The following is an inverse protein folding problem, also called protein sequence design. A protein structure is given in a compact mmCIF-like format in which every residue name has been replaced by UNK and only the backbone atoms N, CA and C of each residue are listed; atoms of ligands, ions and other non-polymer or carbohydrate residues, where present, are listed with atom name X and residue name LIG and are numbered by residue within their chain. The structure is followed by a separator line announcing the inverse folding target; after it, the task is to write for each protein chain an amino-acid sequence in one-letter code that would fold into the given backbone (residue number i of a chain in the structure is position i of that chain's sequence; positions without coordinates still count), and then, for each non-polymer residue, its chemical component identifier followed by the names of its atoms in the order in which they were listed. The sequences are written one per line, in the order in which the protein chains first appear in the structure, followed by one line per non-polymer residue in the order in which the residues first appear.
data_IF_451255213515
#
_entry.id   IF_451255213515
#
_cell.length_a   1.000
_cell.length_b   1.000
_cell.length_c   1.000
_cell.angle_alpha   90.00
_cell.angle_beta   90.00
_cell.angle_gamma   90.00
#
_symmetry.space_group_name_H-M   'P 1'
#
loop_
_entity.id
_entity.type
_entity.pdbx_description
1 polymer ?
#
# COMPACT_ATOMS: atom_id res chain seq x y z
N UNK A 1 -19.01 -6.71 -63.85
CA UNK A 1 -18.06 -5.89 -62.75
C UNK A 1 -18.27 -5.38 -61.66
N UNK A 2 -18.96 -5.84 -60.58
CA UNK A 2 -19.37 -5.09 -59.88
C UNK A 2 -18.70 -5.26 -58.12
N UNK A 3 -17.96 -5.77 -57.95
CA UNK A 3 -17.30 -6.22 -56.76
C UNK A 3 -15.95 -4.84 -56.04
N UNK A 4 -16.10 -4.05 -56.80
CA UNK A 4 -14.91 -2.72 -56.52
C UNK A 4 -15.33 -1.58 -55.39
N UNK A 5 -17.03 -1.41 -55.82
CA UNK A 5 -17.43 -0.29 -54.76
C UNK A 5 -17.90 -0.79 -53.35
N UNK A 6 -18.46 -1.87 -53.20
CA UNK A 6 -18.56 -2.88 -51.82
C UNK A 6 -17.12 -2.54 -50.90
N UNK A 7 -16.10 -2.47 -50.89
CA UNK A 7 -14.86 -2.79 -50.36
C UNK A 7 -14.45 -1.47 -49.60
N UNK A 8 -14.79 -0.35 -50.60
CA UNK A 8 -14.22 0.67 -50.03
C UNK A 8 -15.23 1.51 -49.02
N UNK A 9 -16.67 0.75 -49.08
CA UNK A 9 -17.34 1.25 -48.08
C UNK A 9 -17.19 0.62 -46.34
N UNK A 10 -16.70 -0.35 -46.65
CA UNK A 10 -16.43 -1.07 -44.79
C UNK A 10 -15.21 -0.51 -44.78
N UNK A 11 -14.55 -0.16 -45.40
CA UNK A 11 -12.81 0.42 -44.99
C UNK A 11 -13.58 1.76 -44.29
N UNK A 12 -14.42 2.88 -44.68
CA UNK A 12 -14.37 3.76 -43.93
C UNK A 12 -15.58 3.86 -42.91
N UNK A 13 -16.05 2.69 -42.42
CA UNK A 13 -17.04 2.28 -41.36
C UNK A 13 -15.83 2.06 -39.98
N UNK A 14 -14.90 1.03 -40.79
CA UNK A 14 -13.49 0.60 -39.84
C UNK A 14 -13.06 2.11 -39.20
N UNK A 15 -12.51 2.84 -40.16
CA UNK A 15 -12.22 4.20 -39.61
C UNK A 15 -12.73 4.98 -38.81
N UNK A 16 -13.89 4.94 -38.54
CA UNK A 16 -14.99 5.58 -38.17
C UNK A 16 -15.10 5.10 -36.43
N UNK A 17 -15.00 4.16 -36.46
CA UNK A 17 -15.15 3.11 -34.96
C UNK A 17 -14.09 2.95 -34.34
N UNK A 18 -12.42 3.94 -35.20
CA UNK A 18 -11.76 4.01 -34.24
C UNK A 18 -11.63 4.87 -33.11
N UNK A 19 -12.36 6.12 -33.27
CA UNK A 19 -12.28 6.73 -32.38
C UNK A 19 -13.48 7.07 -31.38
N UNK A 20 -13.31 5.58 -30.94
CA UNK A 20 -13.84 5.69 -29.26
C UNK A 20 -13.14 6.56 -28.30
N UNK A 21 -13.73 7.59 -28.50
CA UNK A 21 -13.33 9.08 -27.75
C UNK A 21 -13.43 8.71 -26.06
N UNK A 22 -11.95 7.89 -25.90
CA UNK A 22 -12.75 7.66 -24.30
C UNK A 22 -12.35 9.09 -23.35
N UNK A 23 -13.62 9.43 -22.57
CA UNK A 23 -13.76 10.61 -22.03
C UNK A 23 -12.86 10.53 -20.69
N UNK A 24 -11.89 11.69 -20.66
CA UNK A 24 -11.16 12.21 -19.91
C UNK A 24 -12.00 12.89 -18.67
N UNK A 25 -12.10 12.68 -17.70
CA UNK A 25 -12.46 13.59 -16.37
C UNK A 25 -11.80 14.66 -16.37
N UNK A 26 -12.58 16.33 -16.83
CA UNK A 26 -12.08 17.34 -16.04
C UNK A 26 -11.92 17.20 -14.46
N UNK A 27 -10.88 17.69 -14.19
CA UNK A 27 -10.91 17.73 -12.07
C UNK A 27 -11.84 18.31 -11.93
N UNK A 28 -13.02 19.28 -12.09
CA UNK A 28 -13.74 20.20 -11.49
C UNK A 28 -14.85 19.58 -11.96
N UNK A 29 -14.60 18.30 -12.57
CA UNK A 29 -16.27 17.24 -13.02
C UNK A 29 -16.16 15.90 -11.81
N UNK A 30 -14.79 15.88 -11.64
CA UNK A 30 -14.83 14.52 -11.01
C UNK A 30 -15.08 14.29 -9.95
N UNK A 31 -16.27 13.05 -9.15
CA UNK A 31 -17.23 13.43 -8.10
C UNK A 31 -16.87 13.12 -6.64
N UNK A 32 -17.55 13.64 -6.05
CA UNK A 32 -16.88 14.02 -4.97
C UNK A 32 -17.47 13.31 -3.66
N UNK A 33 -17.10 11.74 -3.21
CA UNK A 33 -17.28 11.00 -2.57
C UNK A 33 -17.86 10.91 -1.57
N UNK A 34 -17.46 12.26 -0.47
CA UNK A 34 -17.79 13.09 0.28
C UNK A 34 -19.47 13.66 0.70
N UNK A 35 -19.84 14.23 -0.24
CA UNK A 35 -21.01 14.37 -0.53
C UNK A 35 -21.87 13.92 -1.11
N UNK A 36 -23.34 13.73 -0.10
CA UNK A 36 -24.15 12.58 -0.12
C UNK A 36 -24.84 13.10 -1.69
N UNK A 37 -24.82 13.83 -2.67
CA UNK A 37 -25.80 14.41 -3.68
C UNK A 37 -25.00 13.84 -4.90
N UNK A 38 -23.50 13.41 -4.48
CA UNK A 38 -23.07 12.76 -5.66
C UNK A 38 -22.50 11.43 -5.33
N UNK A 39 -22.60 11.10 -4.52
CA UNK A 39 -22.40 9.55 -3.62
C UNK A 39 -22.42 8.46 -5.25
N UNK A 40 -23.46 8.67 -5.82
CA UNK A 40 -24.22 7.45 -6.58
C UNK A 40 -23.50 7.79 -7.98
N UNK A 41 -22.42 8.87 -8.42
CA UNK A 41 -21.96 9.25 -9.25
C UNK A 41 -20.43 8.11 -9.28
N UNK A 42 -20.30 8.20 -8.17
CA UNK A 42 -18.97 7.56 -7.76
C UNK A 42 -19.28 6.06 -7.43
N UNK A 43 -20.22 5.53 -7.45
CA UNK A 43 -20.92 3.43 -7.27
C UNK A 43 -20.97 3.46 -5.99
N UNK A 44 -20.91 4.15 -4.90
CA UNK A 44 -21.17 3.94 -3.61
C UNK A 44 -22.31 4.34 -3.28
N UNK A 45 -22.97 4.01 -1.73
CA UNK A 45 -24.14 4.19 -1.25
C UNK A 45 -23.76 4.80 -0.01
N UNK A 46 -22.78 4.76 0.32
CA UNK A 46 -22.51 5.91 1.66
C UNK A 46 -21.59 6.84 1.76
N UNK A 47 -21.02 7.80 2.10
CA UNK A 47 -20.01 8.58 2.28
C UNK A 47 -18.82 8.08 2.46
N UNK A 48 -17.54 8.11 1.59
CA UNK A 48 -16.45 7.71 2.00
C UNK A 48 -14.70 8.16 1.31
N UNK A 49 -13.82 7.66 1.46
CA UNK A 49 -12.96 8.09 0.66
C UNK A 49 -12.64 7.67 -0.95
N UNK A 50 -13.48 6.88 -1.07
CA UNK A 50 -13.21 6.19 -2.29
C UNK A 50 -14.49 6.98 -3.65
N UNK A 51 -13.73 7.14 -4.83
CA UNK A 51 -14.95 7.41 -6.14
C UNK A 51 -14.25 6.44 -7.45
N UNK A 52 -15.35 5.18 -8.09
CA UNK A 52 -15.22 4.94 -8.99
C UNK A 52 -15.99 5.15 -9.54
N UNK A 53 -16.20 6.02 -10.46
CA UNK A 53 -17.22 6.27 -11.73
C UNK A 53 -17.44 5.68 -13.01
N UNK A 54 -16.13 4.83 -12.89
CA UNK A 54 -16.09 3.94 -14.38
C UNK A 54 -16.53 3.01 -13.65
N UNK A 55 -16.63 2.37 -12.53
CA UNK A 55 -17.12 0.45 -12.48
C UNK A 55 -15.82 -0.04 -12.48
N UNK A 56 -14.78 0.23 -12.16
CA UNK A 56 -13.57 -0.96 -12.25
C UNK A 56 -13.71 -1.73 -11.03
N UNK A 57 -14.41 -1.36 -10.07
CA UNK A 57 -14.56 -2.12 -9.28
C UNK A 57 -16.40 -2.35 -8.73
N UNK A 58 -16.49 -3.70 -8.61
CA UNK A 58 -17.73 -4.28 -8.39
C UNK A 58 -18.19 -3.67 -7.14
N UNK A 59 -20.02 -3.41 -6.98
CA UNK A 59 -20.09 -3.08 -5.37
C UNK A 59 -19.20 -4.05 -4.10
N UNK A 60 -18.98 -5.10 -3.76
CA UNK A 60 -18.68 -6.00 -2.62
C UNK A 60 -17.22 -5.67 -2.71
N UNK A 61 -16.27 -5.62 -3.93
CA UNK A 61 -14.94 -4.37 -3.97
C UNK A 61 -15.16 -3.01 -3.38
N UNK A 62 -16.15 -2.22 -3.70
CA UNK A 62 -16.00 -0.45 -3.37
C UNK A 62 -16.28 -0.96 -2.22
N UNK A 63 -17.17 -1.34 -1.15
CA UNK A 63 -17.50 -1.79 0.05
C UNK A 63 -15.97 -2.16 0.48
N UNK A 64 -15.80 -3.22 0.35
CA UNK A 64 -14.55 -4.26 0.52
C UNK A 64 -13.20 -3.11 0.52
N UNK A 65 -13.15 -2.09 -0.15
CA UNK A 65 -11.80 -1.17 -0.33
C UNK A 65 -12.47 0.23 0.61
N UNK A 66 -14.15 0.28 0.70
CA UNK A 66 -14.03 1.03 1.78
C UNK A 66 -13.95 0.73 3.50
N UNK A 67 -13.76 -0.34 3.73
CA UNK A 67 -14.02 -0.47 4.61
C UNK A 67 -12.18 -0.82 5.36
N UNK A 68 -11.53 -1.21 3.92
CA UNK A 68 -10.31 -1.46 4.29
C UNK A 68 -9.28 0.60 4.37
N UNK A 69 -10.28 1.37 3.66
CA UNK A 69 -9.71 2.39 4.40
C UNK A 69 -10.06 3.12 5.81
N UNK A 70 -11.41 2.39 6.10
CA UNK A 70 -11.70 2.65 7.74
C UNK A 70 -10.47 2.05 8.18
N UNK A 71 -10.63 1.03 8.38
CA UNK A 71 -9.50 -0.18 8.88
C UNK A 71 -8.20 0.50 9.54
N UNK A 72 -7.62 0.96 8.08
CA UNK A 72 -6.48 1.92 8.23
C UNK A 72 -6.52 3.05 9.14
N UNK A 73 -7.47 3.95 8.46
CA UNK A 73 -7.24 4.77 9.31
C UNK A 73 -7.56 4.34 11.03
N UNK A 74 -8.18 4.06 11.48
CA UNK A 74 -8.21 3.21 13.28
C UNK A 74 -6.93 2.68 13.59
N UNK A 75 -6.42 2.00 12.63
CA UNK A 75 -4.68 1.22 13.15
C UNK A 75 -3.96 2.40 12.94
N UNK A 76 -3.65 3.60 12.14
CA UNK A 76 -2.84 4.39 12.65
C UNK A 76 -3.57 5.74 13.34
N UNK A 77 -4.48 5.38 13.85
CA UNK A 77 -4.75 6.38 14.98
C UNK A 77 -3.78 5.82 16.26
N UNK A 78 -2.52 6.67 16.51
CA UNK A 78 -2.00 6.54 17.17
C UNK A 78 -2.12 7.49 18.59
N UNK A 79 -2.94 7.28 19.49
CA UNK A 79 -2.73 7.84 20.57
C UNK A 79 -1.56 8.63 21.57
N UNK A 80 -0.40 9.37 20.53
CA UNK A 80 0.15 10.04 21.89
C UNK A 80 -0.27 10.57 22.85
N UNK A 81 -0.40 10.47 24.22
CA UNK A 81 -0.61 10.91 25.46
C UNK A 81 -0.77 12.75 25.20
N UNK A 82 -0.54 13.04 24.67
CA UNK A 82 -0.50 14.51 24.73
C UNK A 82 -2.21 15.31 23.98
N UNK A 83 -1.98 16.32 24.94
CA UNK A 83 -2.82 17.68 24.47
C UNK A 83 -3.25 17.73 22.97
N UNK A 84 -4.26 17.37 22.21
CA UNK A 84 -5.00 18.12 20.95
C UNK A 84 -5.48 16.96 20.50
N UNK A 85 -6.89 17.29 19.71
CA UNK A 85 -7.53 16.82 19.19
C UNK A 85 -7.32 15.93 17.40
N UNK A 86 -6.28 16.84 17.18
CA UNK A 86 -5.36 15.74 15.99
C UNK A 86 -4.33 15.25 16.14
N UNK A 87 -3.79 14.86 17.22
CA UNK A 87 -2.44 14.18 17.79
C UNK A 87 -2.79 12.56 18.04
N UNK A 88 -4.03 12.24 18.16
CA UNK A 88 -4.42 10.50 18.31
C UNK A 88 -5.05 10.12 16.54
N UNK A 89 -5.39 11.24 16.05
CA UNK A 89 -6.64 11.18 14.83
C UNK A 89 -5.41 10.60 13.94
N UNK A 90 -6.09 9.53 13.30
CA UNK A 90 -5.61 8.58 12.18
C UNK A 90 -5.74 9.09 10.78
N UNK A 91 -4.68 8.37 9.60
CA UNK A 91 -4.45 9.07 8.78
C UNK A 91 -5.80 8.81 7.45
N UNK A 92 -6.29 9.54 7.31
CA UNK A 92 -7.40 9.24 5.66
C UNK A 92 -6.17 9.14 4.43
N UNK A 93 -7.08 8.09 3.73
CA UNK A 93 -6.56 7.67 2.44
C UNK A 93 -7.85 7.86 1.81
N UNK A 94 -7.56 8.86 0.47
CA UNK A 94 -8.22 9.05 -0.62
C UNK A 94 -7.95 8.40 -1.59
N UNK A 95 -9.40 7.63 -2.62
CA UNK A 95 -8.32 7.28 -3.88
C UNK A 95 -9.89 7.55 -5.12
N UNK A 96 -9.33 8.27 -6.01
CA UNK A 96 -9.68 8.81 -7.00
C UNK A 96 -9.36 7.37 -8.14
N UNK A 97 -10.55 6.28 -8.37
CA UNK A 97 -10.17 5.20 -9.55
C UNK A 97 -10.81 5.53 -11.11
N UNK A 98 -10.17 5.77 -11.93
CA UNK A 98 -10.70 5.77 -13.28
C UNK A 98 -10.17 4.97 -14.54
N UNK A 99 -10.70 5.13 -15.04
CA UNK A 99 -10.74 4.49 -16.75
C UNK A 99 -9.54 4.93 -17.24
N UNK A 100 -9.37 6.22 -17.50
CA UNK A 100 -8.87 7.63 -18.00
C UNK A 100 -7.95 8.71 -17.06
N UNK A 101 -6.67 9.12 -17.38
CA UNK A 101 -6.33 9.93 -16.59
C UNK A 101 -7.32 11.30 -16.05
N UNK A 102 -7.34 11.52 -14.83
CA UNK A 102 -8.21 13.10 -14.45
C UNK A 102 -7.28 13.91 -14.78
N UNK A 103 -7.56 15.25 -16.05
CA UNK A 103 -6.92 16.41 -16.59
C UNK A 103 -7.31 17.20 -15.68
N UNK A 104 -6.47 18.42 -15.84
CA UNK A 104 -7.10 19.73 -15.82
C UNK A 104 -6.21 20.67 -16.82
N UNK A 105 -7.29 21.79 -16.99
CA UNK A 105 -7.03 22.75 -18.12
C UNK A 105 -5.73 23.78 -18.08
N UNK A 106 -5.76 23.84 -17.09
CA UNK A 106 -4.41 24.30 -16.71
C UNK A 106 -3.40 23.33 -16.40
N UNK A 107 -1.84 23.37 -16.89
CA UNK A 107 -0.91 22.11 -16.88
C UNK A 107 0.02 22.45 -15.42
N UNK A 108 -0.50 23.31 -15.27
CA UNK A 108 0.63 23.87 -13.35
C UNK A 108 -0.45 23.19 -12.35
N UNK A 109 -1.67 22.97 -12.87
CA UNK A 109 -2.74 22.80 -11.31
C UNK A 109 -2.05 20.87 -11.87
N UNK A 110 -1.56 20.63 -10.33
CA UNK A 110 -1.45 18.92 -9.79
C UNK A 110 -2.97 18.83 -9.45
N UNK A 111 -3.44 17.78 -10.51
CA UNK A 111 -4.80 17.06 -10.42
C UNK A 111 -5.13 16.55 -8.58
N UNK A 112 -3.82 15.58 -7.95
CA UNK A 112 -4.43 14.51 -7.21
C UNK A 112 -4.49 15.82 -5.97
N UNK A 113 -4.10 17.06 -5.95
CA UNK A 113 -3.40 17.76 -4.78
C UNK A 113 -4.55 18.55 -4.82
N UNK A 114 -5.29 19.35 -5.95
CA UNK A 114 -6.44 20.02 -5.62
C UNK A 114 -7.81 19.04 -5.64
N UNK A 115 -7.56 17.76 -6.22
CA UNK A 115 -8.89 16.59 -5.86
C UNK A 115 -8.76 16.47 -4.15
N UNK A 116 -7.36 16.37 -3.57
CA UNK A 116 -7.29 15.99 -2.12
C UNK A 116 -7.95 17.68 -1.12
N UNK A 117 -7.36 18.77 -1.81
CA UNK A 117 -7.37 19.77 -0.81
C UNK A 117 -8.40 20.99 -1.35
N UNK A 118 -9.31 20.99 -2.35
CA UNK A 118 -10.21 21.81 -2.83
C UNK A 118 -11.64 21.68 -3.50
N UNK A 119 -11.19 19.85 -4.00
CA UNK A 119 -12.60 19.21 -4.29
C UNK A 119 -13.56 18.44 -3.08
N UNK A 120 -12.53 17.67 -2.85
CA UNK A 120 -12.95 16.59 -1.65
C UNK A 120 -12.17 17.29 -0.28
N UNK A 121 -11.41 18.07 -0.25
CA UNK A 121 -11.15 18.78 1.32
C UNK A 121 -11.09 17.78 2.15
N UNK A 122 -9.98 16.42 2.31
CA UNK A 122 -9.98 15.54 2.75
C UNK A 122 -9.15 16.06 3.84
N UNK A 123 -9.12 15.98 5.50
CA UNK A 123 -9.11 16.24 6.37
C UNK A 123 -9.00 17.37 6.51
N UNK A 124 -9.47 18.13 6.30
CA UNK A 124 -9.28 19.81 6.42
C UNK A 124 -9.34 20.25 7.75
N UNK A 125 -9.02 19.67 8.79
CA UNK A 125 -9.00 20.33 10.72
C UNK A 125 -8.12 19.57 10.96
N UNK A 126 -7.30 18.17 10.64
CA UNK A 126 -6.17 18.13 11.12
C UNK A 126 -5.11 17.85 10.02
N UNK A 127 -5.67 17.80 8.77
CA UNK A 127 -4.62 17.72 7.30
C UNK A 127 -3.69 16.38 7.41
N UNK A 128 -4.38 15.46 8.27
CA UNK A 128 -3.52 13.96 7.87
C UNK A 128 -4.85 13.13 6.66
N UNK A 129 -4.26 13.47 5.97
CA UNK A 129 -4.42 12.83 4.66
C UNK A 129 -3.53 12.09 3.59
N UNK A 130 -3.33 11.93 3.08
CA UNK A 130 -2.85 10.64 1.56
C UNK A 130 -4.38 10.61 0.33
N UNK A 131 -3.70 11.17 -0.82
CA UNK A 131 -4.39 10.82 -2.09
C UNK A 131 -3.83 10.26 -2.85
N UNK A 132 -4.68 9.44 -3.50
CA UNK A 132 -3.97 8.44 -4.59
C UNK A 132 -5.25 8.42 -5.80
N UNK A 133 -4.72 9.04 -7.04
CA UNK A 133 -5.62 8.70 -8.10
C UNK A 133 -4.99 7.64 -8.88
N UNK A 134 -5.34 6.61 -9.05
CA UNK A 134 -5.54 5.26 -10.61
C UNK A 134 -6.08 5.66 -11.01
N UNK A 135 -5.40 6.25 -12.64
CA UNK A 135 -6.01 5.88 -14.03
C UNK A 135 -5.22 4.24 -14.86
N UNK A 136 -6.00 3.43 -15.25
CA UNK A 136 -5.94 2.19 -15.22
C UNK A 136 -5.83 1.95 -17.24
N UNK A 137 -5.75 3.14 -18.12
CA UNK A 137 -6.05 2.96 -19.49
C UNK A 137 -5.01 4.54 -19.56
N UNK A 138 -4.17 4.52 -20.69
CA UNK A 138 -3.58 3.07 -21.57
C UNK A 138 -2.85 2.18 -20.92
N UNK A 139 -2.21 2.76 -19.85
CA UNK A 139 -2.13 1.43 -19.00
C UNK A 139 -2.18 2.40 -17.35
N UNK A 140 -2.14 1.36 -16.42
CA UNK A 140 -2.10 1.41 -14.92
C UNK A 140 -1.18 3.07 -14.75
N UNK A 141 -1.52 3.90 -14.49
CA UNK A 141 -0.83 5.20 -13.94
C UNK A 141 -1.26 5.75 -12.74
N UNK A 142 -0.26 5.50 -11.42
CA UNK A 142 -1.01 6.04 -10.34
C UNK A 142 0.03 7.79 -9.80
N UNK A 143 -0.79 8.52 -9.19
CA UNK A 143 0.08 9.81 -8.45
C UNK A 143 -1.21 10.07 -7.53
N UNK A 144 -0.30 10.59 -6.60
CA UNK A 144 -0.40 10.68 -5.24
C UNK A 144 0.03 12.19 -4.99
N UNK A 145 -0.57 12.46 -3.65
CA UNK A 145 -0.21 13.04 -2.88
C UNK A 145 -0.73 13.25 -1.23
N UNK A 146 0.00 13.95 -0.60
CA UNK A 146 -0.48 13.92 1.19
C UNK A 146 -0.15 15.39 1.75
N UNK A 147 -0.88 15.48 2.83
CA UNK A 147 -0.17 16.30 3.61
C UNK A 147 1.01 16.41 4.45
N UNK A 148 1.67 17.59 4.59
CA UNK A 148 3.35 17.38 5.33
C UNK A 148 2.77 17.05 6.84
N UNK A 149 1.79 17.06 7.08
CA UNK A 149 1.53 16.16 8.61
C UNK A 149 1.17 14.95 8.81
N UNK A 150 1.29 14.32 7.36
CA UNK A 150 1.37 12.72 7.28
C UNK A 150 2.86 12.17 7.46
N UNK A 151 2.80 11.47 8.15
CA UNK A 151 3.99 11.01 8.52
C UNK A 151 4.59 9.48 7.84
N UNK A 152 4.44 10.17 6.19
CA UNK A 152 5.21 9.57 5.19
C UNK A 152 6.05 9.90 4.74
N UNK A 153 7.45 9.66 3.73
CA UNK A 153 7.92 10.55 2.53
C UNK A 153 7.69 9.95 1.87
N UNK A 154 7.85 10.68 0.32
CA UNK A 154 7.30 10.53 -1.13
C UNK A 154 7.73 9.31 -1.50
N UNK A 155 9.66 9.36 -1.07
CA UNK A 155 10.27 8.13 -1.31
C UNK A 155 9.81 6.76 -1.12
N UNK A 156 9.24 6.83 0.45
CA UNK A 156 8.73 5.57 1.14
C UNK A 156 7.25 4.92 -0.18
N UNK A 157 6.70 6.25 -0.04
CA UNK A 157 5.82 5.91 -0.50
C UNK A 157 5.45 5.12 -2.16
N UNK A 158 6.28 5.97 -2.59
CA UNK A 158 6.85 5.43 -4.45
C UNK A 158 7.30 4.43 -4.10
N UNK A 159 8.41 4.06 -3.46
CA UNK A 159 8.72 2.65 -3.54
C UNK A 159 7.88 1.38 -3.26
N UNK A 160 7.27 1.68 -2.61
CA UNK A 160 5.46 0.88 -1.78
C UNK A 160 4.46 0.91 -3.03
N UNK A 161 4.37 1.81 -3.34
CA UNK A 161 3.22 2.03 -5.14
C UNK A 161 3.85 1.43 -5.98
N UNK A 162 5.42 1.62 -6.48
CA UNK A 162 5.99 0.67 -7.61
C UNK A 162 6.16 -0.41 -7.26
N UNK A 163 6.22 -1.26 -5.81
CA UNK A 163 6.77 -2.51 -5.22
C UNK A 163 5.02 -3.82 -6.09
N UNK A 164 4.08 -2.77 -5.63
CA UNK A 164 2.55 -3.62 -5.89
C UNK A 164 2.35 -3.29 -7.56
N UNK A 165 2.46 -2.25 -7.83
CA UNK A 165 2.37 -2.24 -9.22
C UNK A 165 2.10 -3.68 -10.03
N UNK A 166 2.43 -4.30 -9.97
CA UNK A 166 2.12 -5.90 -10.47
C UNK A 166 0.42 -6.60 -10.78
N UNK A 167 0.00 -6.17 -9.46
CA UNK A 167 -1.71 -6.27 -9.29
C UNK A 167 -2.34 -5.52 -9.84
N UNK A 168 -2.15 -4.08 -10.11
CA UNK A 168 -2.95 -3.05 -11.53
C UNK A 168 -2.84 -3.84 -12.87
N UNK A 169 -1.67 -4.69 -13.16
CA UNK A 169 -1.72 -4.90 -14.34
C UNK A 169 -2.29 -6.64 -14.54
N UNK A 170 -2.44 -6.91 -13.69
CA UNK A 170 -3.53 -8.50 -13.55
C UNK A 170 -4.37 -7.66 -12.99
N UNK A 171 -5.42 -6.50 -12.76
CA UNK A 171 -6.35 -6.09 -12.80
C UNK A 171 -6.63 -6.11 -11.10
N UNK A 172 -6.31 -6.56 -10.65
CA UNK A 172 -6.70 -6.91 -9.23
C UNK A 172 -6.18 -5.80 -8.21
N UNK A 173 -7.45 -4.92 -8.88
CA UNK A 173 -7.54 -3.59 -7.75
C UNK A 173 -7.51 -3.14 -6.40
N UNK A 174 -8.06 -4.35 -6.09
CA UNK A 174 -8.58 -4.91 -4.15
C UNK A 174 -7.26 -5.19 -3.40
N UNK A 175 -6.61 -5.96 -4.20
CA UNK A 175 -5.81 -6.89 -3.61
C UNK A 175 -3.79 -5.49 -3.82
N UNK A 176 -4.20 -4.75 -4.40
CA UNK A 176 -3.04 -3.63 -4.56
C UNK A 176 -3.44 -2.85 -3.92
N UNK A 177 -5.02 -2.35 -3.42
CA UNK A 177 -5.46 -1.51 -2.42
C UNK A 177 -4.92 -1.98 -1.03
N UNK A 178 -5.36 -3.06 -0.25
CA UNK A 178 -4.90 -3.55 0.14
C UNK A 178 -3.32 -3.65 0.97
N UNK A 179 -2.59 -4.47 -0.13
CA UNK A 179 -1.07 -4.12 0.03
C UNK A 179 -0.27 -2.86 0.17
N UNK A 180 -1.06 -1.88 -0.38
CA UNK A 180 -0.43 -0.59 -0.56
C UNK A 180 -0.74 0.40 0.76
N UNK A 181 -1.90 -0.08 1.72
CA UNK A 181 -2.58 0.38 2.87
C UNK A 181 -1.93 -0.46 4.10
N UNK A 182 -1.87 -1.94 4.00
CA UNK A 182 -0.90 -2.65 4.60
C UNK A 182 0.59 -2.11 4.69
N UNK A 183 1.40 -1.49 3.80
CA UNK A 183 2.42 -0.89 3.60
C UNK A 183 2.58 0.44 4.28
N UNK A 184 1.73 0.98 3.73
CA UNK A 184 1.56 2.65 4.68
C UNK A 184 1.36 2.11 5.77
N UNK A 185 0.85 1.54 6.57
CA UNK A 185 0.33 1.07 8.26
C UNK A 185 1.61 0.80 9.03
N UNK A 186 2.37 -0.15 8.48
CA UNK A 186 4.16 -0.38 8.60
C UNK A 186 4.36 0.83 8.95
N UNK A 187 4.54 1.55 8.01
CA UNK A 187 5.28 2.68 8.15
C UNK A 187 5.15 3.73 8.85
N UNK A 188 3.90 4.11 8.90
CA UNK A 188 3.12 5.09 9.72
C UNK A 188 3.47 4.83 11.69
N UNK A 189 3.59 2.88 11.81
CA UNK A 189 3.67 2.72 12.95
C UNK A 189 5.02 2.51 13.52
N UNK A 190 5.57 2.04 12.42
CA UNK A 190 7.35 2.14 12.73
C UNK A 190 7.78 3.08 13.30
N UNK A 191 6.97 4.40 12.01
CA UNK A 191 8.02 5.64 12.32
C UNK A 191 7.23 6.78 14.09
N UNK A 192 6.36 5.92 14.54
CA UNK A 192 5.75 6.56 15.49
C UNK A 192 6.79 5.51 17.03
N UNK A 193 6.22 4.31 16.31
CA UNK A 193 7.56 3.47 17.51
C UNK A 193 9.25 4.34 17.70
N UNK A 194 9.35 4.76 16.67
CA UNK A 194 11.15 5.48 16.44
C UNK A 194 11.06 6.71 17.23
N UNK A 195 9.64 7.45 17.02
CA UNK A 195 9.77 8.86 17.73
C UNK A 195 9.18 8.70 19.16
N UNK A 196 8.96 8.07 19.14
CA UNK A 196 8.24 7.62 20.67
C UNK A 196 9.23 7.24 21.80
N UNK A 197 10.94 6.76 21.58
CA UNK A 197 11.43 6.03 21.87
C UNK A 197 12.29 7.23 22.42
N UNK A 198 12.33 7.84 23.57
CA UNK A 198 13.35 9.04 23.74
C UNK A 198 14.94 9.05 23.62
N UNK A 199 15.48 9.88 23.45
CA UNK A 199 17.23 9.76 22.82
C UNK A 199 17.82 8.89 23.36
N UNK A 200 17.44 8.56 24.81
CA UNK A 200 18.53 7.43 25.72
C UNK A 200 18.34 5.98 25.07
N UNK A 201 16.91 5.75 25.21
CA UNK A 201 16.59 4.60 24.36
C UNK A 201 16.95 4.24 23.42
N UNK A 202 16.70 4.92 22.01
CA UNK A 202 17.23 4.49 20.66
C UNK A 202 18.75 4.38 20.79
N UNK A 203 19.61 4.93 21.40
CA UNK A 203 21.12 4.25 21.79
C UNK A 203 21.30 3.22 22.16
N UNK A 204 20.44 2.84 23.28
CA UNK A 204 20.56 1.21 23.94
C UNK A 204 19.81 0.27 22.87
N UNK A 205 18.85 0.59 21.99
CA UNK A 205 18.32 -0.31 20.54
C UNK A 205 19.58 -0.30 19.75
N UNK A 206 19.95 0.89 19.35
CA UNK A 206 21.49 0.54 18.09
C UNK A 206 22.55 -0.47 18.55
N UNK A 207 22.78 -0.16 20.09
CA UNK A 207 23.67 -1.06 20.86
C UNK A 207 23.61 -2.75 20.20
N UNK A 208 21.98 -2.80 20.24
CA UNK A 208 21.39 -4.16 20.94
C UNK A 208 21.55 -4.67 19.03
N UNK A 209 21.21 -4.17 17.72
CA UNK A 209 21.14 -4.26 16.89
C UNK A 209 23.15 -4.78 15.95
N UNK A 210 23.82 -4.09 16.20
CA UNK A 210 25.00 -3.85 15.99
C UNK A 210 25.95 -5.31 16.37
N UNK A 211 25.63 -5.35 17.64
CA UNK A 211 26.42 -6.74 18.43
C UNK A 211 26.32 -8.22 17.63
N UNK A 212 24.81 -8.20 16.62
CA UNK A 212 24.38 -10.05 16.02
C UNK A 212 24.67 -10.06 14.89
N UNK A 213 24.74 -8.53 14.08
CA UNK A 213 24.88 -8.49 12.45
C UNK A 213 26.74 -8.68 11.90
N UNK A 214 27.29 -8.07 12.78
CA UNK A 214 28.88 -7.74 12.71
C UNK A 214 29.58 -9.06 12.84
N UNK A 215 29.17 -10.22 13.43
CA UNK A 215 30.14 -11.27 13.42
C UNK A 215 29.79 -11.96 12.10
N UNK A 216 28.62 -12.08 11.30
CA UNK A 216 28.57 -12.99 10.61
C UNK A 216 29.45 -12.71 9.06
N UNK A 217 29.00 -11.35 8.81
CA UNK A 217 29.23 -11.20 7.36
C UNK A 217 31.07 -11.10 7.41
N UNK A 218 32.01 -11.34 8.20
CA UNK A 218 33.18 -10.99 8.41
C UNK A 218 33.45 -12.41 8.17
N UNK A 219 32.85 -13.63 8.76
CA UNK A 219 33.10 -15.03 8.51
C UNK A 219 33.14 -15.62 7.01
N UNK A 220 32.01 -15.37 6.68
CA UNK A 220 31.98 -15.34 5.43
C UNK A 220 32.21 -15.17 4.09
N UNK A 221 33.08 -13.64 4.59
CA UNK A 221 33.91 -13.53 3.33
C UNK A 221 35.62 -14.27 3.43
N UNK A 222 35.93 -14.97 4.59
CA UNK A 222 36.77 -15.43 5.19
C UNK A 222 36.66 -16.91 4.28
N UNK A 223 35.72 -17.34 4.59
CA UNK A 223 35.03 -18.92 4.25
C UNK A 223 35.39 -19.01 2.16
N UNK A 224 35.04 -17.75 1.97
CA UNK A 224 35.25 -17.70 0.16
C UNK A 224 36.42 -17.35 -0.15
N UNK A 225 37.57 -16.68 0.48
CA UNK A 225 38.72 -16.26 0.49
C UNK A 225 39.57 -17.79 0.82
N UNK A 226 38.94 -18.59 1.67
CA UNK A 226 39.68 -19.94 1.67
C UNK A 226 39.54 -21.01 0.77
N UNK A 227 38.32 -20.84 0.18
CA UNK A 227 38.00 -21.38 -1.10
C UNK A 227 38.64 -21.54 -2.11
N UNK A 228 39.15 -20.53 -2.44
CA UNK A 228 39.59 -19.78 -3.68
C UNK A 228 41.50 -20.12 -3.57
N UNK A 229 41.51 -20.18 -2.45
CA UNK A 229 43.37 -20.25 -1.59
C UNK A 229 43.20 -22.39 -1.99
N UNK A 230 41.97 -22.81 -1.51
CA UNK A 230 42.10 -24.08 -1.61
C UNK A 230 42.39 -24.76 -3.02
N UNK A 231 42.16 -24.14 -4.02
CA UNK A 231 41.93 -24.75 -5.35
C UNK A 231 42.81 -24.92 -6.35
N UNK A 232 44.18 -24.00 -6.07
CA UNK A 232 45.76 -23.81 -6.40
C UNK A 232 46.68 -24.45 -5.73
N UNK A 233 46.03 -25.26 -4.89
CA UNK A 233 47.47 -26.35 -4.26
C UNK A 233 47.17 -27.50 -3.65
N UNK A 234 47.33 -28.83 -4.72
CA UNK A 234 47.16 -29.80 -4.68
C UNK A 234 48.31 -30.48 -3.46
N UNK A 235 47.96 -31.63 -3.47
CA UNK A 235 47.23 -32.17 -2.23
C UNK A 235 48.94 -32.41 -1.41
N UNK A 236 50.23 -31.82 -0.86
CA UNK A 236 50.97 -32.06 0.04
C UNK A 236 51.56 -31.77 1.41
N UNK A 237 50.41 -30.52 1.99
CA UNK A 237 50.30 -30.14 2.74
C UNK A 237 49.11 -30.57 3.49
N UNK A 238 48.44 -31.63 3.54
CA UNK A 238 47.45 -31.74 4.38
C UNK A 238 47.61 -32.21 5.35
N UNK A 239 48.66 -33.53 5.48
CA UNK A 239 49.26 -34.06 6.47
C UNK A 239 49.75 -33.65 7.85
N UNK A 240 49.94 -32.32 7.37
CA UNK A 240 50.88 -31.23 8.85
C UNK A 240 49.74 -30.54 9.19
N UNK A 241 48.92 -30.72 8.38
CA UNK A 241 47.67 -29.62 9.26
C UNK A 241 46.59 -30.10 10.11
N UNK A 242 46.74 -31.90 10.01
CA UNK A 242 45.68 -32.50 10.60
C UNK A 242 46.43 -32.50 12.01
N UNK A 243 47.47 -32.68 12.24
CA UNK A 243 47.87 -32.86 13.67
C UNK A 243 47.81 -31.56 14.73
N UNK A 244 47.79 -30.44 14.39
CA UNK A 244 47.79 -29.58 14.93
C UNK A 244 46.53 -28.87 15.48
N UNK A 245 45.75 -29.15 15.15
CA UNK A 245 44.73 -28.20 15.17
C UNK A 245 42.90 -29.43 15.61
N UNK A 246 43.37 -31.05 15.35
CA UNK A 246 42.12 -32.07 15.85
C UNK A 246 41.45 -32.03 16.91
N UNK A 247 41.51 -31.18 17.82
CA UNK A 247 40.53 -31.25 19.55
C UNK A 247 39.96 -30.02 19.52
N UNK A 248 39.76 -28.85 18.32
CA UNK A 248 38.78 -28.03 18.28
C UNK A 248 37.59 -28.17 17.91
N UNK A 249 37.33 -28.95 16.70
CA UNK A 249 36.14 -28.90 15.96
C UNK A 249 35.33 -29.65 16.57
N UNK A 250 34.25 -29.22 17.29
CA UNK A 250 32.78 -29.92 18.05
C UNK A 250 32.25 -30.11 17.30
N UNK A 251 30.96 -31.14 17.31
CA UNK A 251 30.33 -31.52 16.67
C UNK A 251 29.08 -30.62 16.74
N UNK A 252 28.84 -30.64 14.59
CA UNK A 252 27.35 -29.92 14.71
C UNK A 252 26.42 -30.57 15.04
N UNK A 253 25.31 -29.94 15.98
CA UNK A 253 24.00 -29.81 16.10
C UNK A 253 23.37 -29.00 15.58
N UNK A 254 22.47 -29.67 15.11
CA UNK A 254 20.52 -29.33 14.85
C UNK A 254 20.66 -27.84 13.51
N UNK A 255 19.82 -28.37 12.80
CA UNK A 255 19.49 -27.14 11.96
C UNK A 255 18.55 -25.78 12.07
N UNK A 256 18.18 -24.98 11.22
CA UNK A 256 17.60 -23.59 11.63
C UNK A 256 16.16 -23.65 11.91
N UNK A 257 15.54 -23.10 12.32
CA UNK A 257 13.76 -23.40 11.91
C UNK A 257 13.37 -22.74 10.88
N UNK A 258 12.61 -23.38 10.20
CA UNK A 258 11.56 -22.37 9.18
C UNK A 258 10.03 -21.95 10.13
N UNK A 259 10.07 -20.57 9.70
CA UNK A 259 8.74 -20.32 9.85
C UNK A 259 7.68 -20.39 9.75
N UNK A 260 7.16 -21.55 10.23
CA UNK A 260 5.71 -21.34 9.52
C UNK A 260 4.34 -20.62 9.92
N UNK A 261 3.85 -20.09 8.80
CA UNK A 261 2.83 -19.40 9.03
C UNK A 261 1.50 -20.35 9.35
N UNK A 262 1.19 -20.70 10.97
CA UNK A 262 0.29 -21.04 11.18
C UNK A 262 -0.55 -19.96 10.96
N UNK A 263 -1.63 -20.67 10.31
CA UNK A 263 -3.08 -20.51 9.74
C UNK A 263 -4.10 -20.97 10.46
N UNK A 264 -4.32 -20.57 11.32
CA UNK A 264 -5.23 -21.64 12.56
C UNK A 264 -6.77 -20.47 12.75
N UNK A 265 -7.57 -21.43 12.66
CA UNK A 265 -9.08 -20.72 13.09
C UNK A 265 -9.59 -20.93 14.04
N UNK A 266 -9.75 -19.95 14.84
CA UNK A 266 -11.13 -20.14 15.79
C UNK A 266 -11.56 -18.71 15.99
N UNK A 267 -13.30 -19.72 15.51
CA UNK A 267 -14.18 -19.08 15.67
C UNK A 267 -14.42 -19.49 16.81
N UNK A 268 -14.77 -18.35 17.93
CA UNK A 268 -15.39 -18.43 19.23
C UNK A 268 -17.03 -17.90 18.77
N UNK A 269 -18.08 -19.15 19.07
CA UNK A 269 -19.98 -18.24 19.29
C UNK A 269 -19.92 -17.14 19.76
N UNK A 270 -20.31 -16.16 19.40
CA UNK A 270 -20.55 -14.99 19.91
C UNK A 270 -22.59 -14.99 20.81
N UNK A 271 -22.29 -15.00 21.62
CA UNK A 271 -23.44 -15.81 22.64
C UNK A 271 -24.07 -13.96 22.20
N UNK A 272 -25.63 -13.77 22.06
CA UNK A 272 -26.21 -13.26 21.80
C UNK A 272 -27.14 -12.72 23.38
N UNK A 273 -26.80 -12.00 23.77
CA UNK A 273 -27.31 -11.12 25.34
C UNK A 273 -28.65 -10.09 24.09
N UNK A 274 -29.98 -10.59 24.21
CA UNK A 274 -30.85 -10.14 24.33
C UNK A 274 -31.03 -9.73 25.79
N UNK A 275 -31.62 -7.72 25.34
CA UNK A 275 -31.90 -7.03 26.21
C UNK A 275 -33.32 -6.35 25.30
N UNK A 276 -34.30 -6.44 26.02
CA UNK A 276 -35.71 -5.80 25.26
C UNK A 276 -35.84 -4.66 26.74
N UNK A 277 -35.92 -3.61 26.03
CA UNK A 277 -36.98 -2.70 27.30
C UNK A 277 -38.17 -2.18 26.42
N UNK A 278 -39.04 -2.49 26.87
CA UNK A 278 -40.70 -2.37 27.01
C UNK A 278 -40.84 -0.97 27.68
N UNK A 279 -41.52 0.19 26.38
CA UNK A 279 -42.69 0.83 27.23
C UNK A 279 -42.60 1.47 28.41
N UNK A 280 -42.45 2.97 28.38
CA UNK A 280 -43.87 3.58 29.36
C UNK A 280 -44.16 4.93 28.08
N UNK A 281 -45.52 4.45 27.42
CA UNK A 281 -46.54 5.50 27.34
C UNK A 281 -47.06 6.38 28.73
N UNK A 282 -47.48 7.34 28.99
CA UNK A 282 -48.50 7.69 29.50
C UNK A 282 -48.66 9.05 30.10
N UNK A 283 -49.52 10.17 29.45
CA UNK A 283 -49.84 11.22 29.45
C UNK A 283 -49.51 12.71 28.82
#
# INVERSE_FOLDING_TARGET
MPSFFAIFSFSLLFILCHHCSFAAFLITNYPNPLNNASLWKCGISYPGPLCDPDSLLNETARHEALELFKQFQDQTDIDDNGDGSCKGKGVIVGLALTKQPIIARNARINVTDDLMKNIWQLDNRCNKALMLTLSVQPTPVVRFTRYMTTPVFDDELHHLIWTEMHWLRDRNYIMWVRLVLDGLRALIVDRHNTLGIGPAQQLAAANKKCASHGFVIFSAFIAVLCSIVGTMCAPLLWHKFCERFGPIVGKPSLPFPMVRFNNERDIGPYTTTNNGHQQQQQQ
#
